data_IF_009915167388
#
_entry.id   IF_009915167388
#
_cell.length_a   1.000
_cell.length_b   1.000
_cell.length_c   1.000
_cell.angle_alpha   90.00
_cell.angle_beta   90.00
_cell.angle_gamma   90.00
#
_symmetry.space_group_name_H-M   'P 1'
#
loop_
_entity.id
_entity.type
_entity.pdbx_description
1 polymer ?
#
# COMPACT_ATOMS: atom_id res chain seq x y z
N UNK A 1 2.52 24.58 20.89
CA UNK A 1 1.41 23.81 20.45
C UNK A 1 -0.12 25.38 21.06
N UNK A 2 -0.25 25.90 20.08
CA UNK A 2 -1.49 26.75 20.60
C UNK A 2 -2.41 26.88 21.74
N UNK A 3 -2.75 25.32 21.41
CA UNK A 3 -3.78 24.54 22.13
C UNK A 3 -3.64 23.06 22.90
N UNK A 4 -3.23 23.57 24.44
CA UNK A 4 -2.76 21.48 24.64
C UNK A 4 -3.61 20.80 24.62
N UNK A 5 -2.82 19.88 24.15
CA UNK A 5 -3.71 18.61 23.73
C UNK A 5 -4.05 18.26 22.01
N UNK A 6 -3.57 19.21 21.24
CA UNK A 6 -4.25 19.50 20.33
C UNK A 6 -2.59 19.37 19.20
N UNK A 7 -2.92 18.07 18.17
CA UNK A 7 -2.03 18.30 17.39
C UNK A 7 -2.13 17.53 15.92
N UNK A 8 -1.43 18.35 15.57
CA UNK A 8 -1.91 18.66 13.88
C UNK A 8 -0.51 17.43 12.99
N UNK A 9 -0.32 16.52 12.04
CA UNK A 9 -0.01 15.90 11.72
C UNK A 9 0.25 16.06 10.41
N UNK A 10 1.33 16.01 9.10
CA UNK A 10 1.18 15.82 8.17
C UNK A 10 2.14 15.71 7.76
N UNK A 11 1.73 14.42 6.59
CA UNK A 11 2.81 13.63 6.04
C UNK A 11 2.80 13.31 4.73
N UNK A 12 3.93 13.60 4.14
CA UNK A 12 3.58 13.36 2.51
C UNK A 12 5.20 12.50 2.63
N UNK A 13 4.93 11.27 1.49
CA UNK A 13 6.04 10.42 1.43
C UNK A 13 5.70 10.08 -0.42
N UNK A 14 6.66 9.59 -1.24
CA UNK A 14 6.94 9.27 -2.34
C UNK A 14 7.75 7.96 -2.81
N UNK A 15 7.81 6.82 -3.34
CA UNK A 15 8.07 5.70 -3.50
C UNK A 15 8.29 5.43 -4.94
N UNK A 16 9.62 5.53 -5.48
CA UNK A 16 9.75 5.21 -6.83
C UNK A 16 10.29 4.24 -7.13
N UNK A 17 9.77 3.07 -7.78
CA UNK A 17 10.76 1.80 -8.10
C UNK A 17 10.98 1.62 -9.81
N UNK A 18 12.40 1.37 -10.37
CA UNK A 18 12.47 0.74 -11.73
C UNK A 18 13.01 -0.07 -11.97
N UNK A 19 12.15 -0.70 -12.60
CA UNK A 19 13.12 -2.65 -12.71
C UNK A 19 13.30 -2.43 -14.25
N UNK A 20 14.72 -3.15 -14.62
CA UNK A 20 14.94 -3.27 -15.80
C UNK A 20 15.68 -4.73 -15.70
N UNK A 21 15.01 -5.29 -16.97
CA UNK A 21 15.31 -6.69 -17.30
C UNK A 21 16.25 -6.84 -18.70
N UNK A 22 17.39 -7.61 -19.16
CA UNK A 22 17.59 -7.11 -20.43
C UNK A 22 17.44 -9.14 -20.52
N UNK A 23 17.55 -9.39 -21.67
CA UNK A 23 17.29 -10.89 -22.01
C UNK A 23 18.58 -10.53 -23.67
N UNK A 24 19.37 -11.83 -23.70
CA UNK A 24 20.06 -11.50 -24.80
C UNK A 24 20.53 -13.14 -24.81
N UNK A 25 19.59 -14.02 -26.80
CA UNK A 25 20.11 -14.95 -26.74
C UNK A 25 20.56 -15.10 -27.63
N UNK A 26 21.56 -15.82 -28.48
CA UNK A 26 22.81 -15.56 -29.05
C UNK A 26 22.00 -16.27 -30.63
N UNK A 27 22.88 -15.96 -31.25
CA UNK A 27 21.99 -16.07 -33.19
C UNK A 27 22.99 -17.69 -33.23
N UNK A 28 24.16 -18.14 -32.86
CA UNK A 28 24.97 -19.11 -32.57
C UNK A 28 24.47 -20.43 -32.09
N UNK A 29 23.27 -20.52 -31.25
CA UNK A 29 22.88 -21.30 -30.51
C UNK A 29 21.77 -22.35 -30.68
N UNK A 30 20.97 -23.81 -30.65
CA UNK A 30 20.41 -24.43 -30.59
C UNK A 30 18.57 -23.56 -30.58
N UNK A 31 18.83 -22.54 -29.31
CA UNK A 31 17.48 -22.84 -29.53
C UNK A 31 17.10 -21.25 -30.59
N UNK A 32 18.16 -20.60 -30.94
CA UNK A 32 17.43 -19.75 -31.76
C UNK A 32 17.69 -20.12 -33.25
N UNK A 33 18.27 -21.29 -33.66
CA UNK A 33 17.94 -22.62 -34.76
C UNK A 33 16.16 -23.19 -34.63
N UNK A 34 16.27 -23.52 -33.87
CA UNK A 34 14.83 -23.97 -33.51
C UNK A 34 13.57 -23.27 -33.62
N UNK A 35 14.11 -22.43 -33.25
CA UNK A 35 12.62 -21.39 -32.78
C UNK A 35 13.03 -20.06 -34.24
N UNK A 36 13.88 -20.67 -35.27
CA UNK A 36 14.13 -19.70 -36.45
C UNK A 36 14.05 -18.18 -35.76
N UNK A 37 14.97 -17.79 -34.44
CA UNK A 37 14.92 -16.18 -34.36
C UNK A 37 15.96 -15.62 -34.97
N UNK A 38 17.25 -16.49 -35.35
CA UNK A 38 18.64 -15.85 -35.53
C UNK A 38 19.32 -14.57 -34.34
N UNK A 39 18.77 -15.43 -32.95
CA UNK A 39 19.11 -14.32 -31.81
C UNK A 39 17.96 -13.77 -31.22
N UNK A 40 18.03 -13.31 -30.39
CA UNK A 40 16.86 -12.76 -29.93
C UNK A 40 17.37 -11.84 -28.51
N UNK A 41 16.92 -10.80 -29.09
CA UNK A 41 17.11 -9.21 -27.86
C UNK A 41 15.57 -8.67 -27.07
N UNK A 42 15.69 -8.98 -25.70
CA UNK A 42 14.56 -8.11 -25.23
C UNK A 42 15.02 -6.90 -23.86
N UNK A 43 14.64 -5.99 -23.67
CA UNK A 43 14.39 -4.88 -23.45
C UNK A 43 13.17 -4.96 -22.71
N UNK A 44 13.10 -5.13 -21.10
CA UNK A 44 11.89 -4.40 -20.39
C UNK A 44 12.09 -3.49 -19.39
N UNK A 45 10.83 -2.25 -19.30
CA UNK A 45 11.40 -1.29 -18.28
C UNK A 45 9.69 -1.40 -17.71
N UNK A 46 10.17 -1.55 -16.15
CA UNK A 46 8.70 -1.61 -15.34
C UNK A 46 9.29 0.04 -14.61
N UNK A 47 8.25 1.06 -14.49
CA UNK A 47 8.03 2.13 -13.63
C UNK A 47 6.85 2.07 -12.67
N UNK A 48 7.52 2.22 -11.17
CA UNK A 48 6.15 2.19 -10.41
C UNK A 48 6.65 3.17 -9.76
N UNK A 49 5.33 4.44 -9.43
CA UNK A 49 5.73 5.75 -8.71
C UNK A 49 4.14 5.71 -7.68
N UNK A 50 4.80 5.88 -6.66
CA UNK A 50 3.41 6.13 -5.34
C UNK A 50 3.93 7.45 -4.79
N UNK A 51 2.84 8.10 -4.57
CA UNK A 51 2.83 8.92 -3.53
C UNK A 51 1.56 9.20 -2.42
N UNK A 52 1.90 9.39 -1.42
CA UNK A 52 0.89 9.35 0.02
C UNK A 52 1.33 10.15 0.72
N UNK A 53 -0.35 11.33 0.81
CA UNK A 53 -0.74 12.33 1.86
C UNK A 53 -1.13 11.66 2.86
N UNK A 54 -1.04 11.59 3.83
CA UNK A 54 -1.75 11.51 5.11
C UNK A 54 -1.87 12.79 6.08
N UNK A 55 -2.79 13.19 6.19
CA UNK A 55 -2.73 14.34 7.57
C UNK A 55 -3.90 13.82 8.53
N UNK A 56 -3.55 14.21 9.75
CA UNK A 56 -4.05 14.18 10.82
C UNK A 56 -4.09 15.19 11.74
N UNK A 57 -5.21 15.15 12.51
CA UNK A 57 -5.79 16.14 13.63
C UNK A 57 -6.35 15.44 14.92
N UNK A 58 -5.58 15.59 15.86
CA UNK A 58 -6.02 14.94 17.06
C UNK A 58 -5.63 15.76 18.58
N UNK A 59 -6.74 15.58 19.11
CA UNK A 59 -6.73 16.35 20.16
C UNK A 59 -7.09 15.37 21.30
N UNK A 60 -6.09 14.99 22.45
CA UNK A 60 -6.03 14.69 23.74
C UNK A 60 -6.61 15.66 24.86
N UNK A 61 -6.96 14.82 25.69
CA UNK A 61 -7.55 15.67 27.05
C UNK A 61 -8.04 14.43 27.66
N UNK A 62 -7.23 15.07 29.20
CA UNK A 62 -7.94 14.20 30.79
C UNK A 62 -8.51 14.99 31.40
N UNK A 63 -9.39 14.72 32.09
CA UNK A 63 -10.13 15.31 33.38
C UNK A 63 -10.81 14.22 34.32
N UNK A 64 -9.66 14.06 35.69
CA UNK A 64 -10.49 13.12 36.43
C UNK A 64 -9.74 11.87 36.05
N UNK A 65 -10.44 10.54 36.23
CA UNK A 65 -10.54 9.39 35.83
C UNK A 65 -10.58 9.14 34.41
N UNK A 66 -10.53 10.36 33.43
CA UNK A 66 -11.10 9.65 32.14
C UNK A 66 -10.14 10.93 31.04
N UNK A 67 -9.83 10.00 30.32
CA UNK A 67 -8.62 9.87 29.07
C UNK A 67 -9.65 10.19 28.09
N UNK A 68 -9.42 10.79 27.12
CA UNK A 68 -10.03 11.12 26.06
C UNK A 68 -8.95 11.39 24.58
N UNK A 69 -9.06 10.49 23.51
CA UNK A 69 -8.08 11.22 22.34
C UNK A 69 -9.03 10.41 21.43
N UNK A 70 -9.33 11.63 20.33
CA UNK A 70 -10.23 11.86 19.03
C UNK A 70 -8.77 12.28 17.90
N UNK A 71 -8.83 11.83 17.30
CA UNK A 71 -8.45 11.83 15.78
C UNK A 71 -9.52 12.02 14.27
N UNK A 72 -9.54 12.99 14.01
CA UNK A 72 -9.56 12.73 12.28
C UNK A 72 -8.51 12.58 11.40
N UNK A 73 -8.54 12.37 10.21
CA UNK A 73 -7.57 12.46 9.42
C UNK A 73 -7.99 12.00 7.61
N UNK A 74 -7.18 12.67 7.13
CA UNK A 74 -7.83 12.31 5.10
C UNK A 74 -6.01 11.74 5.01
N UNK A 75 -6.25 10.59 3.91
CA UNK A 75 -5.14 9.97 3.52
C UNK A 75 -5.79 9.80 1.57
N UNK A 76 -4.77 10.28 1.08
CA UNK A 76 -4.69 9.94 -0.04
C UNK A 76 -3.33 9.51 -1.13
N UNK A 77 -4.10 8.49 -1.86
CA UNK A 77 -2.79 7.45 -2.39
C UNK A 77 -3.26 7.60 -3.47
N UNK A 78 -1.92 7.44 -4.89
CA UNK A 78 -1.78 6.96 -5.83
C UNK A 78 -0.87 6.67 -6.29
N UNK A 79 -1.21 5.43 -7.28
CA UNK A 79 -0.21 4.82 -7.94
C UNK A 79 0.16 4.50 -9.02
N UNK A 80 0.99 4.68 -10.04
CA UNK A 80 1.56 5.16 -11.38
C UNK A 80 2.51 4.20 -11.96
N UNK A 81 1.80 2.99 -12.97
CA UNK A 81 2.66 2.00 -13.02
C UNK A 81 2.56 2.36 -14.86
N UNK A 82 3.77 2.32 -15.82
CA UNK A 82 4.79 2.20 -16.79
C UNK A 82 4.99 1.44 -17.14
N UNK A 83 5.09 0.57 -18.15
CA UNK A 83 5.82 -0.86 -18.64
C UNK A 83 5.90 -0.62 -20.30
N UNK A 84 7.03 -0.35 -20.28
CA UNK A 84 7.91 -0.82 -21.58
C UNK A 84 8.26 -2.25 -22.12
N UNK A 85 8.20 -2.37 -22.97
CA UNK A 85 8.58 -4.03 -23.61
C UNK A 85 8.95 -3.98 -24.71
N UNK A 86 10.34 -4.17 -24.83
CA UNK A 86 11.04 -4.30 -26.94
C UNK A 86 11.61 -5.32 -26.95
N UNK A 87 11.63 -6.12 -28.41
CA UNK A 87 12.17 -6.89 -28.80
C UNK A 87 12.80 -7.09 -30.54
N UNK A 88 13.75 -7.67 -30.09
CA UNK A 88 13.76 -7.78 -31.90
C UNK A 88 15.28 -8.88 -31.89
N UNK A 89 14.88 -9.50 -32.89
CA UNK A 89 15.47 -10.78 -33.69
C UNK A 89 15.85 -10.73 -34.70
N UNK A 90 17.39 -11.61 -35.20
CA UNK A 90 17.79 -11.81 -36.35
C UNK A 90 19.25 -10.50 -36.13
N UNK A 91 20.13 -11.53 -35.72
CA UNK A 91 21.29 -10.30 -35.27
C UNK A 91 22.26 -11.10 -36.21
N UNK A 92 23.45 -10.57 -36.81
CA UNK A 92 23.96 -10.43 -37.74
C UNK A 92 25.70 -11.11 -37.13
N UNK A 93 25.73 -10.24 -35.72
CA UNK A 93 26.34 -10.67 -34.64
C UNK A 93 25.83 -10.32 -32.99
N UNK A 94 26.86 -11.41 -32.51
CA UNK A 94 26.20 -11.29 -31.38
C UNK A 94 27.15 -10.29 -29.98
N UNK A 95 28.18 -9.49 -30.87
CA UNK A 95 29.00 -8.15 -30.12
C UNK A 95 27.94 -7.31 -29.54
N UNK A 96 26.76 -7.20 -29.88
CA UNK A 96 26.00 -6.12 -28.76
C UNK A 96 25.24 -6.59 -27.97
N UNK A 97 24.81 -7.89 -27.82
CA UNK A 97 23.88 -8.01 -27.31
C UNK A 97 22.53 -7.40 -27.19
N UNK A 98 21.91 -7.31 -26.32
CA UNK A 98 20.67 -6.55 -25.81
C UNK A 98 21.29 -4.98 -26.33
N UNK A 99 22.69 -4.71 -25.97
CA UNK A 99 22.27 -3.40 -26.09
C UNK A 99 22.35 -2.19 -27.92
N UNK A 100 21.89 -3.32 -28.95
CA UNK A 100 21.44 -2.85 -30.14
C UNK A 100 19.99 -3.48 -30.78
N UNK A 101 19.05 -3.41 -30.37
CA UNK A 101 17.82 -3.61 -30.76
C UNK A 101 17.71 -3.00 -32.07
N UNK A 102 17.91 -2.25 -32.37
CA UNK A 102 17.48 -1.21 -33.76
C UNK A 102 18.36 -2.28 -34.22
N UNK A 103 19.71 -2.80 -34.85
CA UNK A 103 20.43 -4.10 -35.64
C UNK A 103 19.27 -5.30 -36.01
N UNK A 104 18.81 -5.33 -34.96
CA UNK A 104 17.84 -7.05 -35.70
C UNK A 104 17.50 -6.62 -36.92
N UNK A 105 17.43 -7.59 -37.91
CA UNK A 105 17.26 -7.37 -39.46
C UNK A 105 15.96 -8.39 -39.43
N UNK A 106 14.81 -9.32 -38.69
CA UNK A 106 13.90 -9.13 -38.89
C UNK A 106 12.65 -8.17 -38.20
N UNK A 107 12.90 -7.53 -39.24
CA UNK A 107 11.70 -6.34 -39.20
C UNK A 107 9.57 -7.34 -38.53
N UNK A 108 9.48 -8.19 -38.82
CA UNK A 108 8.21 -8.52 -38.84
C UNK A 108 8.07 -9.24 -37.67
N UNK A 109 9.59 -9.08 -36.98
CA UNK A 109 9.30 -10.59 -35.28
C UNK A 109 9.81 -9.13 -34.53
N UNK A 110 9.87 -7.44 -34.69
CA UNK A 110 9.77 -6.64 -33.51
C UNK A 110 8.89 -6.75 -32.91
N UNK A 111 9.13 -6.90 -31.92
CA UNK A 111 7.72 -6.49 -30.33
C UNK A 111 8.36 -5.16 -30.05
N UNK A 112 7.08 -4.38 -30.02
CA UNK A 112 6.86 -3.05 -29.22
C UNK A 112 6.01 -3.50 -28.41
N UNK A 113 5.55 -3.19 -26.46
CA UNK A 113 4.49 -3.22 -26.11
C UNK A 113 4.41 -2.47 -25.38
N UNK A 114 3.61 -1.31 -24.46
CA UNK A 114 3.43 -0.13 -23.87
C UNK A 114 1.89 -0.66 -22.77
N UNK A 115 2.12 -0.77 -21.27
CA UNK A 115 1.15 -0.71 -20.48
C UNK A 115 1.24 0.71 -20.12
N UNK A 116 0.08 1.55 -19.27
CA UNK A 116 -0.12 2.06 -18.27
C UNK A 116 -1.03 1.89 -17.53
N UNK A 117 -1.09 2.27 -16.23
CA UNK A 117 -2.59 1.84 -15.47
C UNK A 117 -1.94 3.18 -14.33
N UNK A 118 -2.82 3.71 -13.94
CA UNK A 118 -2.75 4.43 -12.46
C UNK A 118 -4.66 4.00 -11.43
N UNK A 119 -4.18 4.58 -10.02
CA UNK A 119 -4.71 3.73 -9.29
C UNK A 119 -4.62 4.42 -8.06
N UNK A 120 -5.92 5.31 -7.47
CA UNK A 120 -5.65 6.18 -6.39
C UNK A 120 -6.95 5.78 -5.01
N UNK A 121 -6.72 5.76 -4.30
CA UNK A 121 -7.06 5.85 -2.76
C UNK A 121 -7.48 7.37 -2.32
N UNK A 122 -8.81 7.26 -1.87
CA UNK A 122 -8.82 8.70 -1.05
C UNK A 122 -9.79 8.16 0.07
N UNK A 123 -9.19 8.54 1.67
CA UNK A 123 -9.49 8.36 3.10
C UNK A 123 -10.08 9.08 4.02
N UNK A 124 -11.21 9.07 4.59
CA UNK A 124 -11.12 9.62 5.39
C UNK A 124 -11.64 8.96 7.11
N UNK A 125 -10.68 9.25 7.93
CA UNK A 125 -10.49 8.23 8.90
C UNK A 125 -11.27 9.38 10.45
N UNK A 126 -11.76 8.90 11.06
CA UNK A 126 -12.16 8.64 12.72
C UNK A 126 -11.80 7.90 13.77
N UNK A 127 -11.02 8.39 14.57
CA UNK A 127 -10.86 7.45 15.67
C UNK A 127 -11.30 8.33 17.25
N UNK A 128 -12.09 7.52 18.00
CA UNK A 128 -12.09 7.90 19.28
C UNK A 128 -11.30 7.02 20.49
N UNK A 129 -10.58 7.28 20.79
CA UNK A 129 -10.21 6.29 22.06
C UNK A 129 -10.37 7.41 23.75
N UNK A 130 -10.95 6.01 24.48
CA UNK A 130 -11.91 6.37 25.47
C UNK A 130 -11.23 5.40 27.41
N UNK A 131 -10.41 5.99 27.51
CA UNK A 131 -10.04 5.57 29.00
C UNK A 131 -10.53 5.85 29.99
N UNK A 132 -11.20 5.42 30.94
CA UNK A 132 -11.44 5.41 32.38
C UNK A 132 -10.72 4.38 33.65
N UNK A 133 -10.06 5.33 34.03
CA UNK A 133 -9.16 4.88 35.29
C UNK A 133 -8.32 4.02 35.08
N UNK A 134 -8.08 3.40 33.64
CA UNK A 134 -6.93 2.70 33.17
C UNK A 134 -7.59 1.04 33.28
N UNK A 135 -9.07 0.85 33.65
CA UNK A 135 -9.78 0.02 33.52
C UNK A 135 -10.52 -0.14 32.69
N UNK A 136 -11.29 0.68 32.29
CA UNK A 136 -12.38 -0.03 31.16
C UNK A 136 -11.80 1.47 29.38
N UNK A 137 -11.32 0.32 28.82
CA UNK A 137 -10.86 0.89 27.32
C UNK A 137 -11.87 0.62 26.29
N UNK A 138 -12.04 1.97 25.48
CA UNK A 138 -13.12 1.86 24.17
C UNK A 138 -12.44 1.99 23.24
N UNK A 139 -12.30 1.63 22.21
CA UNK A 139 -12.01 2.35 20.73
C UNK A 139 -12.80 2.28 19.59
N UNK A 140 -13.36 3.27 19.36
CA UNK A 140 -14.65 3.25 18.12
C UNK A 140 -13.27 3.77 16.79
N UNK A 141 -13.65 3.35 15.73
CA UNK A 141 -12.72 3.64 14.32
C UNK A 141 -13.94 4.06 13.14
N UNK A 142 -14.05 4.58 12.26
CA UNK A 142 -14.68 4.45 11.21
C UNK A 142 -14.07 5.06 9.85
N UNK A 143 -13.70 4.24 9.08
CA UNK A 143 -12.99 4.70 8.24
C UNK A 143 -13.93 4.69 6.28
N UNK A 144 -13.83 5.68 5.67
CA UNK A 144 -14.88 6.14 4.55
C UNK A 144 -13.42 6.12 3.40
N UNK A 145 -13.55 5.21 2.70
CA UNK A 145 -12.78 4.63 1.52
C UNK A 145 -13.26 4.69 0.11
N UNK A 146 -12.56 5.87 -0.72
CA UNK A 146 -13.05 6.09 -2.16
C UNK A 146 -11.87 5.24 -3.42
N UNK A 147 -11.99 4.61 -3.45
CA UNK A 147 -11.23 3.67 -4.89
C UNK A 147 -11.52 3.85 -6.02
N UNK A 148 -10.58 3.98 -6.66
CA UNK A 148 -10.94 4.11 -8.16
C UNK A 148 -11.09 3.22 -8.96
N UNK A 149 -10.58 1.71 -8.50
CA UNK A 149 -10.50 0.65 -8.80
C UNK A 149 -12.25 0.28 -9.10
N UNK A 150 -13.18 0.30 -8.82
CA UNK A 150 -14.01 0.34 -8.44
C UNK A 150 -15.13 1.19 -9.53
N UNK A 151 -16.04 0.46 -10.24
CA UNK A 151 -17.18 1.57 -11.17
C UNK A 151 -17.60 2.73 -10.70
N UNK A 152 -18.47 3.50 -11.48
CA UNK A 152 -18.79 4.57 -10.87
C UNK A 152 -20.12 4.46 -9.81
N UNK A 153 -20.47 5.30 -8.81
CA UNK A 153 -21.54 4.59 -8.15
C UNK A 153 -21.12 3.68 -6.78
N UNK A 154 -20.00 2.82 -6.69
CA UNK A 154 -19.66 1.90 -6.44
C UNK A 154 -18.13 2.22 -5.64
N UNK A 155 -17.89 3.23 -5.61
CA UNK A 155 -16.44 3.67 -5.37
C UNK A 155 -15.94 3.38 -4.06
N UNK A 156 -16.96 4.39 -3.28
CA UNK A 156 -16.92 4.80 -1.84
C UNK A 156 -17.51 3.17 -0.91
N UNK A 157 -16.50 3.01 0.38
CA UNK A 157 -16.90 2.13 1.30
C UNK A 157 -16.55 2.64 2.64
N UNK A 158 -17.75 2.54 3.64
CA UNK A 158 -17.25 2.54 5.18
C UNK A 158 -17.16 1.57 5.76
N UNK A 159 -16.18 1.49 6.49
CA UNK A 159 -15.80 0.69 7.21
C UNK A 159 -15.62 0.83 8.68
N UNK A 160 -16.86 0.62 9.48
CA UNK A 160 -16.90 0.65 11.38
C UNK A 160 -15.97 -0.39 11.85
N UNK A 161 -15.18 0.08 12.87
CA UNK A 161 -14.72 -1.30 14.24
C UNK A 161 -15.14 -0.64 15.51
N UNK A 162 -15.07 -0.87 16.46
CA UNK A 162 -15.26 -0.82 17.94
C UNK A 162 -14.65 -2.37 18.85
N UNK A 163 -13.57 -1.61 19.71
CA UNK A 163 -13.34 -2.66 20.25
C UNK A 163 -13.40 -2.41 21.95
N UNK A 164 -13.56 -2.99 22.45
CA UNK A 164 -13.66 -2.68 24.36
C UNK A 164 -12.62 -3.45 25.38
N UNK A 165 -11.53 -2.85 25.92
CA UNK A 165 -10.95 -4.05 26.47
C UNK A 165 -10.84 -3.72 28.28
N UNK A 166 -11.00 -4.59 28.89
CA UNK A 166 -11.53 -4.85 30.63
C UNK A 166 -10.58 -4.75 31.23
N UNK A 167 -9.28 -3.95 31.74
CA UNK A 167 -8.48 -4.25 32.89
C UNK A 167 -8.41 -4.58 34.43
N UNK A 168 -9.04 -6.20 34.14
CA UNK A 168 -8.79 -6.79 35.31
C UNK A 168 -8.10 -6.19 36.68
N UNK A 169 -7.05 -6.38 36.61
CA UNK A 169 -6.25 -6.21 37.46
C UNK A 169 -5.89 -4.82 37.61
N UNK A 170 -6.60 -3.77 37.49
CA UNK A 170 -6.75 -2.62 38.16
C UNK A 170 -8.30 -2.57 39.01
N UNK A 171 -8.87 -3.76 38.92
CA UNK A 171 -10.39 -3.84 40.03
C UNK A 171 -9.97 -3.80 41.74
N UNK A 172 -10.56 -3.58 42.25
CA UNK A 172 -10.66 -3.17 43.99
C UNK A 172 -10.39 -4.82 43.86
N UNK A 173 -11.21 -5.84 43.99
CA UNK A 173 -11.33 -7.08 44.25
C UNK A 173 -9.72 -7.89 43.75
N UNK A 174 -8.95 -7.45 43.26
CA UNK A 174 -7.85 -7.74 42.36
C UNK A 174 -6.46 -7.25 42.99
N UNK A 175 -6.40 -6.32 43.89
CA UNK A 175 -5.40 -5.94 44.60
C UNK A 175 -4.45 -6.50 45.11
N UNK A 176 -5.12 -7.57 45.95
CA UNK A 176 -4.48 -8.41 46.85
C UNK A 176 -3.98 -9.79 46.22
N UNK A 177 -4.30 -9.98 44.92
CA UNK A 177 -4.06 -11.11 44.47
C UNK A 177 -2.62 -11.38 44.08
N UNK A 178 -1.76 -11.83 43.99
CA UNK A 178 -0.23 -12.43 43.60
C UNK A 178 0.13 -13.27 42.43
N UNK A 179 -1.06 -13.75 41.62
CA UNK A 179 -1.04 -14.69 40.74
C UNK A 179 -0.63 -14.10 39.17
N UNK A 180 -1.45 -13.23 39.01
CA UNK A 180 -1.14 -12.26 37.68
C UNK A 180 -1.18 -11.47 38.11
N UNK A 181 0.17 -10.67 37.07
CA UNK A 181 0.47 -9.02 37.04
C UNK A 181 -0.34 -8.42 36.00
N UNK A 182 -0.89 -8.97 35.05
CA UNK A 182 -1.74 -8.34 34.17
C UNK A 182 -2.55 -9.46 33.67
N UNK A 183 -4.20 -9.19 33.87
CA UNK A 183 -5.21 -9.65 33.59
C UNK A 183 -6.57 -8.65 32.84
N UNK A 184 -6.61 -8.78 31.17
CA UNK A 184 -7.04 -8.22 30.91
C UNK A 184 -7.58 -8.75 29.53
N UNK A 185 -9.19 -8.32 29.35
CA UNK A 185 -10.23 -9.13 28.70
C UNK A 185 -10.54 -7.85 27.47
N UNK A 186 -10.35 -8.40 25.90
CA UNK A 186 -10.23 -7.98 25.34
C UNK A 186 -11.55 -8.07 24.27
N UNK A 187 -12.47 -7.34 23.41
CA UNK A 187 -13.08 -7.80 22.94
C UNK A 187 -13.57 -6.87 21.31
N UNK A 188 -14.05 -7.19 20.55
CA UNK A 188 -13.72 -6.15 18.72
C UNK A 188 -14.16 -7.03 17.72
N UNK A 189 -15.10 -5.81 16.87
CA UNK A 189 -15.23 -6.30 15.59
C UNK A 189 -15.49 -5.15 14.91
N UNK A 190 -15.42 -5.40 13.72
CA UNK A 190 -15.19 -4.31 12.39
C UNK A 190 -15.43 -5.03 11.11
N UNK A 191 -15.50 -4.38 10.71
CA UNK A 191 -16.26 -4.50 9.08
C UNK A 191 -14.64 -4.35 7.99
N UNK A 192 -14.09 -5.47 7.63
CA UNK A 192 -12.96 -4.88 6.70
C UNK A 192 -13.14 -4.18 5.09
N UNK A 193 -12.56 -3.68 4.02
CA UNK A 193 -12.91 -3.55 2.69
C UNK A 193 -11.84 -4.57 2.11
N UNK A 194 -11.47 -5.19 1.05
CA UNK A 194 -10.80 -5.54 -0.03
C UNK A 194 -11.08 -4.86 -1.09
N UNK A 195 -9.65 -4.38 -2.05
CA UNK A 195 -9.60 -4.16 -2.82
C UNK A 195 -9.19 -4.38 -4.16
N UNK A 196 -8.61 -5.57 -3.60
CA UNK A 196 -7.69 -6.71 -4.59
C UNK A 196 -8.90 -7.11 -5.50
N UNK A 197 -9.06 -6.75 -6.56
CA UNK A 197 -10.17 -7.09 -7.46
C UNK A 197 -9.04 -7.13 -8.76
N UNK A 198 -8.67 -7.91 -9.26
CA UNK A 198 -8.45 -8.96 -10.92
C UNK A 198 -8.60 -8.21 -12.26
#
# INVERSE_FOLDING_TARGET
>A
NPIEGLNLRSTFSIDYAQKQQNKYTPNDIYESERYGTQGEAKDDRDTRTVWQWDNSLSYEVSFGKHKLNAMVGTSATRTTYNYINATATGFGTNLFGYHSLGSGYKKDQRGLSTAWSEQTLLSYIARVNYNYAGKYLLTATARYDGSSKFAKGNQWGIFPSVSAAWNITEEKFMKNQTIFDQLKLRAGFGIVGNQNID
#
